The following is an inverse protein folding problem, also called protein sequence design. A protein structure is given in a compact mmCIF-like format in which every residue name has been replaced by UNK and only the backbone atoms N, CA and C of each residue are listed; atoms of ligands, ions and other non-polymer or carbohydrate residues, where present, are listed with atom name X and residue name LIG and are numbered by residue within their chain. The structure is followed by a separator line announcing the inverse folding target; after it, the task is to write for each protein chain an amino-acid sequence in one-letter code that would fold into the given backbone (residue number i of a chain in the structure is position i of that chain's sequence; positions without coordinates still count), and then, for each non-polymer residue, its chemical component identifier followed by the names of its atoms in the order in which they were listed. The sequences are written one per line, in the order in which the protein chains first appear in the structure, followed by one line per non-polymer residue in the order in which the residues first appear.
data_IF_669893712243
#
_entry.id   IF_669893712243
#
_cell.length_a   1.000
_cell.length_b   1.000
_cell.length_c   1.000
_cell.angle_alpha   90.00
_cell.angle_beta   90.00
_cell.angle_gamma   90.00
#
_symmetry.space_group_name_H-M   'P 1'
#
loop_
_entity.id
_entity.type
_entity.pdbx_description
1 polymer ?
#
# COMPACT_ATOMS: atom_id res chain seq x y z
N UNK A 1 -1.72 1.47 8.69
CA UNK A 1 -0.64 2.01 7.23
C UNK A 1 0.33 0.85 6.97
N UNK A 2 0.70 0.28 5.70
CA UNK A 2 1.10 -0.40 5.39
C UNK A 2 2.38 0.37 4.20
N UNK A 3 3.64 0.04 4.62
CA UNK A 3 4.88 1.03 4.06
C UNK A 3 5.33 -0.56 2.71
N UNK A 4 4.96 -0.56 1.39
CA UNK A 4 5.56 -1.36 0.25
C UNK A 4 6.64 -1.05 -0.63
N UNK A 5 7.81 -1.48 -0.33
CA UNK A 5 9.01 -0.63 -0.60
C UNK A 5 9.81 -2.03 -1.87
N UNK A 6 10.34 -1.39 -2.74
CA UNK A 6 11.33 -1.92 -3.52
C UNK A 6 11.92 -2.39 -2.81
N UNK A 7 12.33 -4.10 -2.57
CA UNK A 7 13.13 -4.90 -1.66
C UNK A 7 14.77 -4.74 -2.62
N UNK A 8 15.41 -4.52 -1.71
CA UNK A 8 16.75 -4.08 -1.58
C UNK A 8 17.93 -4.96 -0.12
N UNK A 9 17.33 -4.90 0.88
CA UNK A 9 17.69 -5.81 1.77
C UNK A 9 16.73 -6.39 3.08
N UNK A 10 16.38 -7.44 2.70
CA UNK A 10 16.05 -8.43 3.99
C UNK A 10 15.93 -7.84 5.64
N UNK A 11 17.14 -8.22 5.85
CA UNK A 11 17.96 -8.46 6.68
C UNK A 11 17.32 -6.48 7.39
N UNK A 12 17.42 -5.70 6.66
CA UNK A 12 16.70 -4.80 7.10
C UNK A 12 15.90 -5.10 8.68
N UNK A 13 14.78 -5.47 8.51
CA UNK A 13 13.64 -6.29 9.35
C UNK A 13 14.77 -6.39 10.91
N UNK A 14 15.45 -7.64 10.67
CA UNK A 14 16.14 -7.89 11.72
C UNK A 14 17.18 -6.47 12.36
N UNK A 15 17.76 -6.12 11.62
CA UNK A 15 18.75 -4.37 12.22
C UNK A 15 17.73 -3.66 13.02
N UNK A 16 16.31 -4.08 13.23
CA UNK A 16 15.07 -2.99 13.45
C UNK A 16 14.82 -4.07 15.10
N UNK A 17 15.12 -5.27 15.03
CA UNK A 17 14.78 -5.96 15.86
C UNK A 17 12.75 -6.54 15.71
N UNK A 18 12.78 -6.15 14.30
CA UNK A 18 11.35 -6.91 13.26
C UNK A 18 11.58 -8.14 13.22
N UNK A 19 9.93 -8.69 13.60
CA UNK A 19 9.73 -9.81 13.02
C UNK A 19 9.70 -9.99 11.32
N UNK A 20 10.42 -10.98 10.48
CA UNK A 20 10.33 -10.95 9.36
C UNK A 20 9.41 -11.75 8.92
N UNK A 21 9.16 -12.07 7.87
CA UNK A 21 8.23 -12.81 7.58
C UNK A 21 7.95 -13.21 6.27
N UNK A 22 8.98 -14.18 5.26
CA UNK A 22 9.00 -14.24 3.52
C UNK A 22 7.29 -14.65 3.24
N UNK A 23 7.18 -14.14 2.15
CA UNK A 23 6.20 -14.84 1.41
C UNK A 23 6.49 -14.99 0.26
N UNK A 24 5.57 -15.27 -1.20
CA UNK A 24 5.51 -15.85 -2.08
C UNK A 24 6.29 -14.09 -3.33
N UNK A 25 5.87 -13.09 -3.26
CA UNK A 25 5.77 -11.79 -3.90
C UNK A 25 6.66 -10.99 -2.99
N UNK A 26 6.64 -11.02 -1.66
CA UNK A 26 7.07 -10.00 -1.03
C UNK A 26 7.58 -10.91 0.80
N UNK A 27 8.44 -9.67 1.15
CA UNK A 27 8.60 -9.74 2.83
C UNK A 27 8.09 -8.92 3.46
N UNK A 28 7.68 -9.51 4.41
CA UNK A 28 6.80 -8.85 5.57
C UNK A 28 7.71 -8.57 6.85
N UNK A 29 7.14 -7.82 7.51
CA UNK A 29 8.70 -7.06 8.53
C UNK A 29 7.79 -6.25 9.20
N UNK A 30 7.46 -6.87 11.03
CA UNK A 30 6.53 -6.86 11.90
C UNK A 30 5.61 -6.88 11.37
N UNK A 31 4.74 -6.25 11.58
CA UNK A 31 2.93 -6.97 12.07
C UNK A 31 2.24 -6.34 10.57
N UNK A 32 3.25 -6.98 9.65
CA UNK A 32 3.01 -6.21 8.15
C UNK A 32 2.93 -4.62 8.12
N UNK A 33 3.55 -4.19 9.07
CA UNK A 33 3.59 -2.68 8.76
C UNK A 33 4.38 -2.71 7.36
N UNK A 34 5.39 -3.12 7.22
CA UNK A 34 6.50 -3.12 5.86
C UNK A 34 6.31 -4.04 5.00
N UNK A 35 6.46 -4.08 4.04
CA UNK A 35 6.20 -5.21 2.67
C UNK A 35 7.13 -4.55 2.17
N UNK A 36 8.22 -6.06 1.95
CA UNK A 36 9.44 -5.70 0.97
C UNK A 36 8.87 -6.36 -0.24
N UNK A 37 8.98 -5.85 -1.50
CA UNK A 37 8.46 -6.38 -2.47
C UNK A 37 9.81 -7.06 -3.25
N UNK A 38 9.35 -8.14 -3.84
CA UNK A 38 10.23 -8.70 -4.92
C UNK A 38 10.18 -8.45 -6.03
N UNK A 39 9.49 -7.64 -6.79
CA UNK A 39 8.91 -6.89 -7.63
C UNK A 39 8.76 -6.04 -7.79
N UNK A 40 9.10 -4.95 -8.82
CA UNK A 40 8.54 -3.50 -8.83
C UNK A 40 7.21 -3.35 -8.79
N UNK A 41 6.38 -2.70 -7.73
CA UNK A 41 5.21 -2.16 -7.88
C UNK A 41 4.60 -1.18 -8.38
N UNK A 42 3.74 -0.31 -7.71
CA UNK A 42 3.83 1.43 -7.78
C UNK A 42 4.60 2.10 -7.31
N UNK A 43 4.42 3.33 -7.88
CA UNK A 43 5.80 4.40 -6.81
C UNK A 43 7.25 3.91 -7.24
N UNK A 44 7.72 5.21 -7.69
CA UNK A 44 8.93 5.38 -7.75
C UNK A 44 10.16 4.89 -6.66
N UNK A 45 9.78 5.20 -5.51
CA UNK A 45 10.32 4.45 -4.16
C UNK A 45 9.18 3.62 -3.72
N UNK A 46 8.11 2.71 -4.02
CA UNK A 46 7.23 2.26 -3.49
C UNK A 46 6.28 2.88 -3.50
N UNK A 47 4.92 2.00 -2.50
CA UNK A 47 3.38 2.65 -2.17
C UNK A 47 3.20 2.60 -0.29
N UNK A 48 2.45 3.15 -0.75
CA UNK A 48 1.93 3.44 0.66
C UNK A 48 0.62 3.13 1.21
N UNK A 49 0.26 2.10 1.72
CA UNK A 49 -1.26 1.61 1.86
C UNK A 49 -1.84 2.08 3.53
N UNK A 50 -3.26 2.94 2.83
CA UNK A 50 -3.88 3.45 4.33
C UNK A 50 -5.13 2.58 4.47
N UNK A 51 -4.95 2.17 5.74
CA UNK A 51 -6.36 1.20 6.31
C UNK A 51 -7.58 2.04 6.58
N UNK A 52 -8.49 1.45 6.05
CA UNK A 52 -9.88 2.25 5.84
C UNK A 52 -10.93 1.09 6.25
N UNK A 53 -12.32 1.86 7.09
CA UNK A 53 -13.23 1.18 7.42
C UNK A 53 -14.10 0.75 6.17
N UNK A 54 -14.07 1.93 5.04
CA UNK A 54 -14.52 1.86 3.84
C UNK A 54 -14.01 2.52 2.70
N UNK A 55 -13.30 1.77 1.90
CA UNK A 55 -13.14 2.29 0.76
C UNK A 55 -13.59 3.40 -0.58
N UNK A 56 -14.69 2.96 -0.13
CA UNK A 56 -15.75 3.80 -1.42
C UNK A 56 -16.19 5.46 -0.50
N UNK A 57 -16.41 4.65 0.67
CA UNK A 57 -16.43 6.37 1.66
C UNK A 57 -15.29 7.19 1.44
N UNK A 58 -14.28 6.61 1.91
CA UNK A 58 -13.04 7.19 1.48
C UNK A 58 -12.87 8.00 0.43
N UNK A 59 -12.85 7.39 -0.34
CA UNK A 59 -12.81 7.95 -1.78
C UNK A 59 -13.08 9.30 -2.00
N UNK A 60 -14.64 9.20 -1.78
CA UNK A 60 -16.01 9.63 -1.84
C UNK A 60 -15.48 11.20 -1.00
N UNK A 61 -14.86 11.22 0.21
CA UNK A 61 -15.03 12.36 1.20
C UNK A 61 -13.44 13.03 0.60
N UNK A 62 -12.46 11.96 0.16
CA UNK A 62 -11.20 12.57 -0.02
C UNK A 62 -11.06 13.24 -1.24
N UNK A 63 -12.31 13.24 -2.36
CA UNK A 63 -12.40 13.63 -3.66
C UNK A 63 -12.73 15.16 -3.24
N UNK A 64 -13.64 15.32 -2.33
CA UNK A 64 -14.29 16.13 -2.38
C UNK A 64 -12.92 17.46 -1.72
N UNK A 65 -12.03 16.73 -0.94
CA UNK A 65 -10.84 17.70 -0.64
C UNK A 65 -10.06 17.37 -2.22
N UNK A 66 -10.33 17.22 -3.02
CA UNK A 66 -9.38 17.65 -3.81
C UNK A 66 -8.47 16.29 -4.47
N UNK A 67 -8.30 15.10 -3.55
CA UNK A 67 -7.72 14.34 -3.91
C UNK A 67 -8.29 13.27 -5.35
N UNK A 68 -7.32 12.81 -6.27
CA UNK A 68 -7.68 12.19 -7.60
C UNK A 68 -7.20 10.88 -6.98
N UNK A 69 -8.14 10.09 -7.37
CA UNK A 69 -7.79 8.87 -7.89
C UNK A 69 -8.08 8.29 -9.11
N UNK A 70 -7.27 6.72 -9.33
CA UNK A 70 -7.18 5.93 -10.39
C UNK A 70 -8.45 5.04 -10.09
N UNK A 71 -9.53 5.44 -10.84
CA UNK A 71 -10.56 4.36 -10.26
C UNK A 71 -10.44 2.90 -11.42
N UNK A 72 -9.22 2.92 -12.13
CA UNK A 72 -9.15 1.73 -12.94
C UNK A 72 -8.43 0.86 -12.54
N UNK A 73 -7.66 1.19 -11.19
CA UNK A 73 -6.79 0.80 -9.80
C UNK A 73 -8.00 -0.45 -9.04
N UNK A 74 -8.94 0.30 -8.67
CA UNK A 74 -10.03 -0.70 -7.82
C UNK A 74 -9.91 -1.83 -8.05
N UNK A 75 -9.60 -2.63 -6.75
CA UNK A 75 -9.96 -4.02 -6.50
C UNK A 75 -11.01 -4.15 -5.81
N UNK A 76 -12.06 -5.21 -6.37
CA UNK A 76 -13.28 -5.08 -5.82
C UNK A 76 -13.70 -6.67 -5.77
N UNK A 77 -13.78 -6.84 -4.02
CA UNK A 77 -14.18 -8.10 -4.21
C UNK A 77 -15.59 -8.23 -3.42
N UNK A 78 -16.82 -9.52 -4.02
CA UNK A 78 -18.15 -9.28 -3.56
C UNK A 78 -18.78 -8.24 -3.53
N UNK A 79 -18.71 -7.27 -4.21
CA UNK A 79 -19.20 -6.28 -4.52
C UNK A 79 -18.98 -4.85 -4.27
N UNK A 80 -17.77 -4.95 -3.45
CA UNK A 80 -17.50 -3.75 -2.13
C UNK A 80 -15.99 -3.86 -2.76
N UNK A 81 -15.82 -2.43 -2.80
CA UNK A 81 -14.10 -2.05 -3.01
C UNK A 81 -13.02 -2.22 -2.00
N UNK A 82 -12.42 -2.87 -2.14
CA UNK A 82 -11.17 -3.60 -1.28
C UNK A 82 -9.70 -2.27 -1.28
N UNK A 83 -9.75 -2.18 -2.18
CA UNK A 83 -8.31 -1.11 -2.63
C UNK A 83 -8.46 -0.19 -3.90
N UNK A 84 -8.16 0.78 -3.39
CA UNK A 84 -8.18 1.70 -4.71
C UNK A 84 -6.62 2.96 -4.83
N UNK A 85 -5.95 2.82 -5.87
CA UNK A 85 -4.71 3.91 -5.56
C UNK A 85 -5.46 5.42 -6.11
N UNK A 86 -4.72 5.83 -5.23
CA UNK A 86 -4.58 7.55 -5.58
C UNK A 86 -3.65 7.73 -6.89
N UNK A 87 -4.00 8.40 -7.69
CA UNK A 87 -3.31 9.66 -8.92
C UNK A 87 -1.88 9.85 -8.46
N UNK A 88 -0.63 9.82 -9.56
CA UNK A 88 0.23 10.40 -8.76
C UNK A 88 0.93 10.00 -8.01
N UNK A 89 2.06 10.65 -7.33
CA UNK A 89 3.72 9.96 -6.45
C UNK A 89 3.51 11.64 -5.37
N UNK A 90 3.80 11.15 -4.06
CA UNK A 90 4.34 12.14 -3.31
C UNK A 90 5.40 11.85 -2.52
N UNK A 91 6.16 12.60 -2.83
CA UNK A 91 7.68 12.13 -2.56
C UNK A 91 8.70 10.78 -3.30
N UNK A 92 7.50 10.88 -4.28
CA UNK A 92 8.41 9.22 -4.75
C UNK A 92 7.53 8.16 -4.84
N UNK A 93 6.28 8.39 -3.54
CA UNK A 93 5.73 6.83 -3.15
C UNK A 93 4.19 7.16 -4.11
N UNK A 94 3.88 6.35 -4.69
CA UNK A 94 2.35 6.02 -4.72
C UNK A 94 1.71 5.63 -3.13
N UNK A 95 0.12 6.02 -3.09
CA UNK A 95 -0.66 5.90 -2.02
C UNK A 95 -1.64 4.88 -2.12
N UNK A 96 -2.01 4.55 -1.62
CA UNK A 96 -3.47 3.72 -1.79
C UNK A 96 -4.33 3.03 -0.61
N UNK A 97 -5.32 3.34 -0.76
CA UNK A 97 -6.27 2.62 0.13
C UNK A 97 -6.62 1.69 -0.33
N UNK A 98 -7.11 0.66 1.35
CA UNK A 98 -7.24 -0.73 1.26
C UNK A 98 -8.22 -0.91 2.36
N UNK A 99 -8.81 -1.32 2.50
CA UNK A 99 -10.29 -1.93 3.51
C UNK A 99 -9.25 -2.84 4.24
N UNK A 100 -9.49 -2.15 5.85
CA UNK A 100 -8.82 -2.76 6.63
C UNK A 100 -9.71 -3.82 7.64
#
# INVERSE_FOLDING_TARGET
MTLHVLQVDPAGGERLNMKVAPGNSSIFVGNKEFEIMKKPGRGTNGHIAIGCNNVDRAIYHLSQRGVKFDLDSKNVKNGKTVACYMEGEIAGFAFHLVQA
#
